data_IF_462661291643
#
_entry.id   IF_462661291643
#
_cell.length_a   1.000
_cell.length_b   1.000
_cell.length_c   1.000
_cell.angle_alpha   90.00
_cell.angle_beta   90.00
_cell.angle_gamma   90.00
#
_symmetry.space_group_name_H-M   'P 1'
#
loop_
_entity.id
_entity.type
_entity.pdbx_description
1 polymer ?
#
# COMPACT_ATOMS: atom_id res chain seq x y z
N UNK A 1 1.09 -15.09 -23.84
CA UNK A 1 0.60 -16.07 -23.27
C UNK A 1 -0.79 -16.39 -23.78
N UNK A 2 -1.62 -17.23 -23.85
CA UNK A 2 -3.03 -17.63 -23.44
C UNK A 2 -2.70 -17.28 -22.38
N UNK A 3 -3.36 -17.09 -21.07
CA UNK A 3 -3.72 -17.62 -19.67
C UNK A 3 -4.44 -18.32 -19.55
N UNK A 4 -4.29 -19.84 -20.16
CA UNK A 4 -5.72 -20.52 -19.47
C UNK A 4 -5.33 -20.96 -18.06
N UNK A 5 -6.84 -21.60 -18.03
CA UNK A 5 -6.43 -21.90 -16.32
C UNK A 5 -5.86 -23.03 -16.01
N UNK A 6 -5.40 -23.31 -15.23
CA UNK A 6 -4.76 -24.86 -14.96
C UNK A 6 -6.28 -25.85 -14.58
N UNK A 7 -5.62 -27.15 -15.04
CA UNK A 7 -7.04 -28.13 -14.78
C UNK A 7 -7.90 -28.22 -13.76
N UNK A 8 -6.88 -28.14 -12.95
CA UNK A 8 -7.65 -27.93 -11.48
C UNK A 8 -8.34 -26.72 -11.42
N UNK A 9 -7.96 -25.24 -11.89
CA UNK A 9 -9.03 -24.12 -12.16
C UNK A 9 -9.89 -24.48 -12.97
N UNK A 10 -9.78 -25.36 -14.08
CA UNK A 10 -10.92 -25.09 -14.77
C UNK A 10 -11.92 -26.26 -14.46
N UNK A 11 -12.08 -27.47 -13.30
CA UNK A 11 -12.66 -28.18 -12.66
C UNK A 11 -13.53 -27.69 -11.79
N UNK A 12 -12.70 -26.80 -10.79
CA UNK A 12 -13.36 -26.01 -9.73
C UNK A 12 -13.87 -24.62 -9.84
N UNK A 13 -13.93 -24.58 -11.67
CA UNK A 13 -15.00 -23.12 -11.62
C UNK A 13 -16.05 -24.03 -12.48
N UNK A 14 -15.92 -25.14 -12.29
CA UNK A 14 -17.05 -25.58 -13.02
C UNK A 14 -17.74 -26.06 -11.91
N UNK A 15 -17.27 -26.67 -10.89
CA UNK A 15 -18.31 -27.05 -9.69
C UNK A 15 -18.93 -25.60 -8.92
N UNK A 16 -17.88 -24.83 -8.96
CA UNK A 16 -18.51 -23.32 -8.28
C UNK A 16 -19.86 -22.53 -9.33
N UNK A 17 -19.66 -23.01 -10.77
CA UNK A 17 -20.09 -22.42 -11.28
C UNK A 17 -20.41 -21.37 -12.04
N UNK A 18 -18.98 -20.71 -12.04
CA UNK A 18 -18.34 -19.40 -12.24
C UNK A 18 -18.22 -19.13 -13.86
N UNK A 19 -18.66 -18.12 -13.85
CA UNK A 19 -19.16 -18.10 -15.24
C UNK A 19 -18.07 -16.65 -16.48
N UNK A 20 -17.42 -16.11 -15.80
CA UNK A 20 -16.53 -15.45 -16.16
C UNK A 20 -15.71 -16.13 -16.63
N UNK A 21 -15.31 -16.40 -18.19
CA UNK A 21 -14.16 -16.79 -19.19
C UNK A 21 -13.16 -16.27 -20.06
N UNK A 22 -13.64 -15.20 -20.28
CA UNK A 22 -13.32 -14.22 -21.10
C UNK A 22 -12.06 -13.24 -20.39
N UNK A 23 -12.65 -12.77 -19.52
CA UNK A 23 -11.31 -11.88 -18.53
C UNK A 23 -11.67 -12.47 -17.39
N UNK A 24 -11.54 -13.49 -16.37
CA UNK A 24 -10.99 -13.93 -15.13
C UNK A 24 -10.85 -13.05 -14.31
N UNK A 25 -11.50 -12.37 -13.35
CA UNK A 25 -11.03 -12.21 -12.50
C UNK A 25 -10.97 -12.83 -10.93
N UNK A 26 -9.50 -13.05 -10.50
CA UNK A 26 -9.03 -13.63 -9.15
C UNK A 26 -10.24 -13.45 -7.96
N UNK A 27 -10.44 -12.06 -7.92
CA UNK A 27 -11.03 -11.67 -6.36
C UNK A 27 -12.66 -12.14 -6.86
N UNK A 28 -13.34 -12.26 -8.22
CA UNK A 28 -14.75 -13.12 -8.08
C UNK A 28 -14.59 -14.31 -7.86
N UNK A 29 -13.51 -14.92 -8.47
CA UNK A 29 -13.65 -16.22 -8.85
C UNK A 29 -13.59 -16.69 -6.97
N UNK A 30 -12.58 -16.47 -6.88
CA UNK A 30 -12.58 -16.64 -4.92
C UNK A 30 -13.34 -16.08 -4.17
N UNK A 31 -14.21 -15.18 -4.23
CA UNK A 31 -15.18 -14.69 -3.74
C UNK A 31 -16.65 -15.72 -3.86
N UNK A 32 -16.45 -16.73 -5.08
CA UNK A 32 -17.51 -17.34 -5.80
C UNK A 32 -17.17 -18.86 -4.47
N UNK A 33 -15.82 -18.95 -4.54
CA UNK A 33 -15.71 -20.28 -3.94
C UNK A 33 -15.80 -20.12 -2.30
N UNK A 34 -15.84 -19.17 -1.76
CA UNK A 34 -15.72 -19.15 -0.03
C UNK A 34 -17.51 -18.89 -0.01
N UNK A 35 -18.31 -18.25 -1.16
CA UNK A 35 -19.52 -18.60 -1.21
C UNK A 35 -20.41 -19.64 -1.33
N UNK A 36 -19.71 -20.57 -1.82
CA UNK A 36 -19.52 -22.02 -2.20
C UNK A 36 -19.89 -22.56 -1.27
N UNK A 37 -18.55 -22.62 -0.55
CA UNK A 37 -17.66 -23.17 0.84
C UNK A 37 -18.82 -22.93 1.95
N UNK A 38 -19.62 -22.07 2.03
CA UNK A 38 -20.37 -21.55 2.94
C UNK A 38 -21.58 -22.36 3.23
N UNK A 39 -22.00 -23.29 2.02
CA UNK A 39 -23.30 -23.77 2.18
C UNK A 39 -22.75 -25.88 1.52
N UNK A 40 -21.72 -25.57 1.16
CA UNK A 40 -21.48 -26.95 0.73
C UNK A 40 -19.72 -27.28 1.34
N UNK A 41 -19.77 -28.81 2.05
CA UNK A 41 -18.36 -29.34 2.44
C UNK A 41 -17.45 -30.03 1.05
N UNK A 42 -17.44 -29.45 0.63
CA UNK A 42 -16.34 -29.57 -0.88
C UNK A 42 -14.70 -29.61 -0.34
N UNK A 43 -14.30 -30.80 0.01
CA UNK A 43 -12.74 -30.61 0.57
C UNK A 43 -12.05 -30.39 -1.09
N UNK A 44 -12.04 -30.55 -2.26
CA UNK A 44 -11.69 -30.34 -3.26
C UNK A 44 -11.51 -28.71 -3.40
N UNK A 45 -12.63 -28.02 -3.08
CA UNK A 45 -12.95 -26.42 -3.66
C UNK A 45 -11.68 -25.86 -2.51
N UNK A 46 -11.87 -26.18 -1.12
CA UNK A 46 -11.14 -26.16 0.01
C UNK A 46 -9.70 -26.21 -0.45
N UNK A 47 -9.06 -27.34 -0.44
CA UNK A 47 -7.84 -27.09 -0.76
C UNK A 47 -7.35 -26.65 -2.31
N UNK A 48 -8.09 -26.35 -2.83
CA UNK A 48 -8.34 -25.55 -3.81
C UNK A 48 -7.60 -24.53 -3.22
N UNK A 49 -8.61 -23.30 -3.02
CA UNK A 49 -8.71 -21.93 -2.20
C UNK A 49 -7.09 -21.98 -1.43
N UNK A 50 -7.14 -23.08 -0.37
CA UNK A 50 -5.68 -22.84 0.15
C UNK A 50 -4.23 -23.10 -0.89
N UNK A 51 -4.29 -24.02 -1.60
CA UNK A 51 -3.28 -23.95 -3.03
C UNK A 51 -3.37 -22.68 -3.43
N UNK A 52 -4.42 -21.47 -3.84
CA UNK A 52 -4.10 -20.90 -4.20
C UNK A 52 -3.75 -19.49 -3.26
N UNK A 53 -3.98 -19.39 -2.12
CA UNK A 53 -3.93 -18.59 -1.29
C UNK A 53 -1.94 -18.93 -0.78
N UNK A 54 -1.86 -19.99 -0.81
CA UNK A 54 -0.26 -20.41 -0.84
C UNK A 54 0.80 -19.76 -1.51
N UNK A 55 0.19 -20.48 -3.35
CA UNK A 55 0.80 -19.16 -4.22
C UNK A 55 0.99 -17.80 -4.34
N UNK A 56 -0.21 -17.45 -4.01
CA UNK A 56 -0.07 -15.66 -3.62
C UNK A 56 0.95 -15.30 -2.54
N UNK A 57 0.95 -15.92 -1.39
CA UNK A 57 1.50 -15.87 -0.74
C UNK A 57 3.31 -16.39 -1.01
N UNK A 58 3.25 -17.36 -1.34
CA UNK A 58 5.07 -17.80 -1.92
C UNK A 58 5.67 -16.31 -2.83
N UNK A 59 4.35 -16.17 -4.01
CA UNK A 59 4.88 -15.44 -5.20
C UNK A 59 5.29 -14.18 -4.20
N UNK A 60 4.36 -13.38 -3.50
CA UNK A 60 4.84 -11.93 -2.70
C UNK A 60 5.80 -11.90 -1.93
N UNK A 61 6.42 -12.89 -1.46
CA UNK A 61 7.17 -13.12 -0.73
C UNK A 61 8.50 -13.25 -0.88
N UNK A 62 9.13 -14.16 -2.12
CA UNK A 62 9.82 -14.25 -3.02
C UNK A 62 10.16 -13.61 -3.71
N UNK A 63 9.69 -12.76 -4.48
CA UNK A 63 10.15 -12.08 -5.72
C UNK A 63 11.01 -11.01 -5.47
N UNK A 64 11.00 -10.28 -4.33
CA UNK A 64 12.23 -9.13 -4.02
C UNK A 64 13.70 -10.42 -3.37
N UNK A 65 13.54 -11.71 -3.73
CA UNK A 65 15.33 -12.81 -3.29
C UNK A 65 15.56 -12.69 -4.79
N UNK A 66 15.04 -12.36 -5.69
CA UNK A 66 14.95 -12.82 -7.22
C UNK A 66 16.30 -11.72 -7.64
N UNK A 67 17.68 -12.12 -8.76
CA UNK A 67 18.46 -11.05 -8.58
C UNK A 67 17.90 -10.02 -9.74
N UNK A 68 16.75 -10.38 -10.21
CA UNK A 68 16.14 -9.26 -11.22
C UNK A 68 15.27 -8.32 -10.90
N UNK A 69 15.47 -8.60 -9.52
CA UNK A 69 14.31 -7.74 -8.71
C UNK A 69 14.68 -6.43 -8.30
N UNK A 70 14.23 -5.33 -8.44
CA UNK A 70 14.82 -3.72 -8.52
C UNK A 70 13.65 -2.73 -7.61
N UNK A 71 14.37 -2.53 -6.78
CA UNK A 71 13.60 -1.88 -5.70
C UNK A 71 13.80 -0.51 -5.40
N UNK A 72 14.87 -0.24 -6.55
CA UNK A 72 15.94 1.94 -6.69
C UNK A 72 14.43 2.38 -6.40
N UNK A 73 13.17 2.59 -6.96
CA UNK A 73 12.49 3.26 -6.90
C UNK A 73 12.01 3.37 -5.86
N UNK A 74 11.37 2.75 -4.40
CA UNK A 74 11.59 2.90 -3.65
C UNK A 74 12.41 3.50 -2.49
N UNK A 75 13.45 3.19 -2.78
CA UNK A 75 15.07 3.42 -1.85
C UNK A 75 15.17 5.01 -2.66
N UNK A 76 14.64 5.50 -4.21
CA UNK A 76 14.84 7.17 -3.89
C UNK A 76 13.50 7.64 -3.52
N UNK A 77 12.68 7.39 -3.47
CA UNK A 77 11.25 7.56 -2.72
C UNK A 77 11.81 7.70 -1.84
N UNK A 78 12.54 7.17 -0.61
CA UNK A 78 12.43 7.30 0.77
C UNK A 78 13.50 7.94 1.01
N UNK A 79 14.62 8.28 0.38
CA UNK A 79 15.73 9.22 0.19
C UNK A 79 15.15 10.56 0.07
N UNK A 80 14.36 10.59 -0.34
CA UNK A 80 13.74 12.22 -1.15
C UNK A 80 12.75 12.81 0.26
N UNK A 81 11.64 11.55 0.15
CA UNK A 81 10.47 12.08 1.08
C UNK A 81 10.62 12.14 2.74
N UNK A 82 11.64 10.92 2.94
CA UNK A 82 11.76 10.65 4.49
C UNK A 82 12.44 11.58 5.16
N UNK A 83 13.94 11.96 4.43
CA UNK A 83 14.59 13.49 4.67
C UNK A 83 14.08 14.47 4.98
N UNK A 84 13.22 15.24 5.82
CA UNK A 84 12.13 16.06 5.84
C UNK A 84 12.92 16.74 7.16
N UNK A 85 12.50 18.36 7.50
CA UNK A 85 12.94 18.79 8.56
C UNK A 85 11.91 18.71 9.67
N UNK A 86 12.57 18.30 10.78
CA UNK A 86 12.61 17.92 11.97
C UNK A 86 11.08 18.40 12.28
N UNK A 87 10.27 19.24 12.36
CA UNK A 87 9.21 19.58 12.57
C UNK A 87 7.95 19.65 11.63
N UNK A 88 8.37 18.82 10.34
CA UNK A 88 7.55 18.78 9.61
C UNK A 88 6.53 17.14 10.11
N UNK A 89 5.50 16.87 9.45
CA UNK A 89 4.74 15.70 9.96
C UNK A 89 5.84 14.55 9.26
N UNK A 90 5.54 13.12 9.79
CA UNK A 90 6.32 12.18 9.36
C UNK A 90 5.54 11.79 8.06
N UNK A 91 6.47 11.29 6.82
CA UNK A 91 5.83 10.56 5.86
C UNK A 91 5.35 9.86 5.85
N UNK A 92 3.90 9.34 5.74
CA UNK A 92 3.19 8.36 5.90
C UNK A 92 2.63 7.30 4.44
N UNK A 93 3.18 6.30 4.44
CA UNK A 93 3.16 5.68 3.30
C UNK A 93 2.17 4.48 4.20
N UNK A 94 0.79 4.66 2.97
CA UNK A 94 -0.38 3.82 2.64
C UNK A 94 0.16 2.58 2.06
N UNK A 95 -0.49 1.39 2.04
CA UNK A 95 0.09 0.64 0.57
C UNK A 95 -0.96 -0.59 1.09
N UNK A 96 -1.39 -1.38 0.04
CA UNK A 96 -2.14 -2.42 -0.10
C UNK A 96 -1.15 -3.77 -0.72
N UNK A 97 -0.21 -3.45 -0.85
CA UNK A 97 1.24 -4.56 -1.11
C UNK A 97 1.32 -5.07 -0.16
N UNK A 98 1.30 -6.14 -0.13
CA UNK A 98 1.86 -7.26 0.67
C UNK A 98 3.22 -7.39 1.10
N UNK A 99 4.00 -7.11 -0.32
CA UNK A 99 5.47 -7.45 -0.39
C UNK A 99 6.32 -6.68 1.05
N UNK A 100 7.30 -6.77 0.53
CA UNK A 100 7.72 -6.26 1.92
C UNK A 100 8.85 -5.02 1.28
N UNK A 101 8.74 -4.43 -0.14
CA UNK A 101 9.84 -3.76 -0.91
C UNK A 101 9.79 -2.32 0.11
N UNK A 102 8.92 -1.75 0.89
CA UNK A 102 9.43 -0.68 1.76
C UNK A 102 10.32 -0.39 2.60
N UNK A 103 10.34 -1.77 3.21
CA UNK A 103 10.29 -2.67 4.48
C UNK A 103 12.36 -3.12 4.46
N UNK A 104 12.48 -3.77 3.30
CA UNK A 104 13.96 -3.60 2.27
C UNK A 104 14.18 -2.44 2.42
N UNK A 105 13.94 -1.40 1.18
CA UNK A 105 14.44 -0.53 0.64
C UNK A 105 14.41 0.82 2.15
N UNK A 106 13.77 0.59 3.12
CA UNK A 106 14.10 1.42 4.32
C UNK A 106 15.40 0.69 5.35
N UNK A 107 15.75 -1.10 5.39
CA UNK A 107 16.43 -1.61 5.49
C UNK A 107 18.07 -1.25 5.12
N UNK A 108 18.20 -0.89 3.85
CA UNK A 108 19.22 -0.83 3.07
C UNK A 108 19.70 0.89 3.25
N UNK A 109 18.74 1.52 3.66
CA UNK A 109 18.97 2.98 3.54
C UNK A 109 19.23 3.57 5.13
N UNK A 110 19.07 2.20 5.80
CA UNK A 110 19.17 2.52 7.98
C UNK A 110 18.41 3.21 8.00
N UNK A 111 17.11 3.53 7.62
CA UNK A 111 15.81 3.94 8.20
C UNK A 111 15.40 3.34 9.02
N UNK A 112 14.27 4.19 9.92
CA UNK A 112 13.46 3.18 10.32
C UNK A 112 12.05 3.63 10.41
N UNK A 113 11.45 2.39 10.86
CA UNK A 113 9.94 1.91 10.15
C UNK A 113 9.22 2.31 11.48
N UNK A 114 8.22 3.20 11.49
CA UNK A 114 6.94 2.89 12.91
C UNK A 114 5.74 2.28 11.77
N UNK A 115 5.65 1.27 12.45
CA UNK A 115 4.55 -0.13 11.73
C UNK A 115 3.52 -0.32 12.26
N UNK A 116 3.75 0.14 13.20
CA UNK A 116 2.32 -0.60 14.70
C UNK A 116 3.05 -1.90 15.54
N UNK A 117 3.99 -2.35 15.36
CA UNK A 117 4.99 -3.60 16.03
C UNK A 117 5.54 -2.58 17.30
N UNK A 118 5.54 -3.36 17.96
CA UNK A 118 6.80 -3.28 19.32
C UNK A 118 7.93 -3.20 18.68
N UNK A 119 8.89 -2.55 19.54
CA UNK A 119 10.20 -2.65 19.04
C UNK A 119 10.93 -3.84 20.37
N UNK A 120 10.23 -4.87 20.42
CA UNK A 120 10.45 -6.19 21.40
C UNK A 120 11.00 -7.39 20.68
N UNK A 121 11.83 -8.01 21.10
CA UNK A 121 12.11 -9.50 20.72
C UNK A 121 11.13 -10.04 19.74
N UNK A 122 10.15 -10.19 20.43
CA UNK A 122 8.86 -10.42 19.41
C UNK A 122 8.50 -9.51 19.13
N UNK A 123 8.13 -9.45 17.94
CA UNK A 123 7.66 -8.05 17.56
C UNK A 123 5.80 -8.36 17.52
N UNK A 124 4.86 -7.59 18.36
CA UNK A 124 4.09 -7.68 18.48
C UNK A 124 2.86 -6.51 17.90
N UNK A 125 2.26 -6.57 17.10
CA UNK A 125 0.79 -5.02 16.33
C UNK A 125 0.24 -4.63 17.76
N UNK A 126 0.47 -3.34 17.77
CA UNK A 126 -0.67 -2.62 18.82
C UNK A 126 -0.22 -1.17 18.33
N UNK A 127 -1.33 -0.62 18.09
CA UNK A 127 -1.93 0.65 17.25
C UNK A 127 -1.35 1.82 18.09
N UNK A 128 -0.85 1.37 19.40
CA UNK A 128 -0.17 2.19 20.08
C UNK A 128 1.06 2.96 19.65
N UNK A 129 1.55 1.99 19.26
CA UNK A 129 3.15 2.17 18.66
C UNK A 129 3.56 3.45 17.28
N UNK A 130 2.52 3.47 16.67
CA UNK A 130 2.59 4.59 15.74
C UNK A 130 2.44 6.13 16.40
N UNK A 131 2.09 6.24 17.70
CA UNK A 131 2.07 7.48 18.71
C UNK A 131 3.51 7.28 19.28
N UNK A 132 4.30 6.76 19.37
CA UNK A 132 5.58 6.81 19.33
C UNK A 132 6.70 6.95 18.50
N UNK A 133 7.79 7.84 18.75
CA UNK A 133 8.56 8.77 17.71
C UNK A 133 9.73 8.42 18.98
N UNK A 134 11.09 8.57 17.90
CA UNK A 134 12.59 8.31 18.31
C UNK A 134 13.06 9.48 18.51
N UNK A 135 13.65 10.23 19.79
CA UNK A 135 14.08 11.01 19.98
C UNK A 135 15.90 11.16 19.70
N UNK A 136 16.56 11.57 19.40
CA UNK A 136 18.27 11.52 19.15
C UNK A 136 18.60 12.61 20.44
N UNK A 137 19.33 12.06 21.85
CA UNK A 137 19.58 12.83 22.71
C UNK A 137 20.92 13.21 22.91
N UNK A 138 21.32 14.78 22.29
CA UNK A 138 22.52 15.16 22.49
C UNK A 138 22.55 15.64 24.04
N UNK A 139 23.92 16.25 24.56
CA UNK A 139 24.21 16.64 25.77
C UNK A 139 23.52 18.01 26.29
N UNK A 140 22.93 19.11 25.17
CA UNK A 140 22.22 20.19 25.38
C UNK A 140 21.27 20.56 24.64
N UNK A 141 20.57 19.20 23.66
CA UNK A 141 19.64 18.85 22.87
C UNK A 141 18.94 18.02 23.09
N UNK A 142 17.82 17.95 22.44
CA UNK A 142 16.51 17.13 21.80
C UNK A 142 15.73 17.03 20.57
N UNK A 143 16.19 16.41 19.46
CA UNK A 143 15.69 16.41 18.29
C UNK A 143 14.97 14.98 17.85
N UNK A 144 14.15 15.41 17.10
CA UNK A 144 13.56 14.05 16.82
C UNK A 144 14.61 13.25 15.78
N UNK A 145 14.93 11.65 15.62
CA UNK A 145 16.04 11.83 14.62
C UNK A 145 14.93 11.42 12.64
N UNK A 146 15.99 11.97 12.44
CA UNK A 146 16.08 11.67 11.00
C UNK A 146 15.44 10.44 10.68
N UNK A 147 14.93 10.29 9.07
CA UNK A 147 15.27 9.07 8.61
C UNK A 147 14.14 7.92 8.72
N UNK A 148 12.84 8.78 9.58
CA UNK A 148 11.60 7.52 10.42
C UNK A 148 10.69 8.16 9.45
N UNK A 149 9.79 6.86 9.10
CA UNK A 149 8.72 7.34 8.49
C UNK A 149 7.37 6.08 8.87
N UNK A 150 6.10 6.35 9.27
CA UNK A 150 5.00 5.54 9.51
C UNK A 150 4.92 4.45 8.17
N UNK A 151 4.78 3.47 8.33
CA UNK A 151 4.24 2.40 7.04
C UNK A 151 2.56 1.92 7.93
N UNK A 152 1.58 1.84 6.48
CA UNK A 152 -0.09 0.81 7.01
C UNK A 152 0.29 0.32 5.73
N UNK A 153 0.22 -0.96 6.10
CA UNK A 153 -0.13 -1.69 5.08
C UNK A 153 -1.65 -2.49 5.65
N UNK A 154 -2.39 -1.23 4.63
CA UNK A 154 -3.66 -1.93 4.77
C UNK A 154 -4.53 -3.35 4.65
N UNK A 155 -4.13 -3.67 3.69
CA UNK A 155 -4.49 -5.56 3.80
C UNK A 155 -3.33 -6.57 4.22
N UNK A 156 -2.67 -6.11 5.34
CA UNK A 156 -1.32 -6.92 5.90
C UNK A 156 -0.01 -7.17 5.30
N UNK A 157 0.68 -7.72 5.23
CA UNK A 157 2.36 -8.04 4.74
C UNK A 157 2.21 -9.68 4.89
N UNK A 158 3.19 -9.94 4.03
CA UNK A 158 4.00 -11.68 3.89
C UNK A 158 4.66 -11.55 5.04
N UNK A 159 5.09 -10.84 5.87
CA UNK A 159 5.69 -11.38 7.15
C UNK A 159 4.84 -10.92 8.52
N UNK A 160 3.32 -11.12 8.26
CA UNK A 160 2.80 -10.92 9.45
C UNK A 160 1.87 -12.41 9.74
N UNK A 161 2.21 -13.00 10.57
CA UNK A 161 1.14 -14.40 11.37
C UNK A 161 0.24 -13.34 12.61
N UNK A 162 -0.51 -14.29 12.41
CA UNK A 162 -1.58 -14.44 13.75
C UNK A 162 -1.46 -15.25 14.38
N UNK A 163 -1.88 -15.08 15.82
CA UNK A 163 -1.99 -15.88 16.73
C UNK A 163 -3.25 -15.54 17.94
N UNK A 164 -4.10 -16.54 17.16
CA UNK A 164 -5.37 -16.41 18.20
C UNK A 164 -5.93 -14.77 17.89
N UNK A 165 -6.21 -13.84 18.91
CA UNK A 165 -6.61 -12.66 18.68
C UNK A 165 -5.58 -11.49 18.01
N UNK A 166 -4.34 -11.84 18.22
CA UNK A 166 -2.30 -11.11 18.49
C UNK A 166 -1.78 -11.09 17.05
N UNK A 167 -1.13 -10.46 16.15
CA UNK A 167 -0.50 -10.31 15.09
C UNK A 167 1.17 -10.05 15.56
N UNK A 168 1.81 -10.91 14.87
CA UNK A 168 3.27 -10.71 15.27
C UNK A 168 3.87 -10.42 13.66
N UNK A 169 5.51 -10.07 13.49
CA UNK A 169 6.20 -10.17 12.49
C UNK A 169 6.80 -11.70 12.31
N UNK A 170 6.63 -12.00 11.33
CA UNK A 170 7.36 -13.73 10.97
C UNK A 170 7.68 -13.38 10.04
N UNK A 171 8.95 -13.69 10.06
CA UNK A 171 9.62 -14.23 8.53
C UNK A 171 9.13 -15.10 7.56
N UNK A 172 8.53 -15.92 8.35
CA UNK A 172 7.99 -17.46 7.03
C UNK A 172 6.60 -17.61 7.63
N UNK A 173 5.49 -16.79 7.87
CA UNK A 173 4.14 -17.44 7.99
C UNK A 173 3.65 -18.59 6.98
N UNK A 174 2.67 -19.02 7.35
CA UNK A 174 2.13 -20.28 6.37
C UNK A 174 1.07 -19.86 6.35
N UNK A 175 0.29 -20.34 5.17
CA UNK A 175 -1.23 -19.76 4.44
C UNK A 175 -2.05 -19.78 5.78
N UNK A 176 -2.29 -20.43 6.32
CA UNK A 176 -3.26 -20.64 7.34
C UNK A 176 -3.36 -19.40 8.73
N UNK A 177 -1.80 -18.96 8.70
CA UNK A 177 -1.47 -18.25 9.61
C UNK A 177 -1.35 -17.02 9.18
N UNK A 178 -0.91 -16.51 7.87
CA UNK A 178 -0.68 -15.29 7.43
C UNK A 178 -1.68 -14.21 8.06
N UNK A 179 -1.40 -12.99 8.17
CA UNK A 179 -2.56 -12.25 8.28
C UNK A 179 -2.43 -10.99 7.23
N UNK A 180 -3.16 -11.66 5.95
CA UNK A 180 -2.96 -10.95 4.69
C UNK A 180 -4.79 -10.79 4.81
N UNK A 181 -5.05 -9.96 3.74
CA UNK A 181 -6.39 -10.19 2.82
C UNK A 181 -6.55 -10.18 1.83
N UNK A 182 -6.31 -11.58 1.45
CA UNK A 182 -6.69 -12.15 0.40
C UNK A 182 -7.55 -11.27 -1.04
N UNK A 183 -7.34 -11.15 -2.28
CA UNK A 183 -8.44 -10.56 -3.02
C UNK A 183 -10.16 -11.85 -2.39
N UNK A 184 -11.11 -11.47 -2.47
CA UNK A 184 -12.33 -12.12 -2.44
C UNK A 184 -13.05 -10.84 -1.63
N UNK A 185 -14.58 -11.50 -1.61
CA UNK A 185 -15.20 -10.27 -1.43
C UNK A 185 -15.40 -10.32 -0.37
N UNK A 186 -15.32 -11.08 0.39
CA UNK A 186 -15.30 -11.24 2.32
C UNK A 186 -14.29 -10.34 2.57
N UNK A 187 -13.34 -9.64 1.93
CA UNK A 187 -11.86 -8.75 2.30
C UNK A 187 -12.55 -7.86 3.02
N UNK A 188 -13.90 -7.04 2.87
CA UNK A 188 -14.69 -6.17 2.99
C UNK A 188 -14.82 -6.62 4.79
N UNK A 189 -15.28 -7.56 5.15
CA UNK A 189 -15.65 -7.88 6.53
C UNK A 189 -13.96 -8.21 7.33
N UNK A 190 -12.65 -8.48 7.06
CA UNK A 190 -11.96 -8.82 7.40
C UNK A 190 -10.88 -7.25 7.64
N UNK A 191 -11.28 -6.79 6.35
CA UNK A 191 -10.64 -5.08 7.00
C UNK A 191 -11.12 -4.14 8.02
N UNK A 192 -12.09 -4.64 9.00
CA UNK A 192 -12.79 -4.66 9.96
C UNK A 192 -12.14 -5.22 11.28
N UNK A 193 -11.49 -6.44 10.97
CA UNK A 193 -10.62 -6.69 12.33
C UNK A 193 -9.52 -6.30 12.41
N UNK A 194 -8.70 -6.85 13.53
CA UNK A 194 -7.44 -6.04 13.88
C UNK A 194 -6.42 -7.32 13.38
N UNK A 195 -5.27 -6.50 12.61
CA UNK A 195 -5.18 -5.54 12.32
C UNK A 195 -5.35 -4.01 11.38
N UNK A 196 -6.28 -4.46 10.88
CA UNK A 196 -7.17 -3.69 9.55
C UNK A 196 -7.64 -2.66 9.95
N UNK A 197 -8.31 -2.84 10.59
CA UNK A 197 -8.67 -1.80 11.52
C UNK A 197 -8.06 -0.53 11.78
N UNK A 198 -7.72 -0.98 12.85
CA UNK A 198 -6.46 0.51 12.94
C UNK A 198 -5.70 1.22 11.75
N UNK A 199 -5.23 0.35 10.98
CA UNK A 199 -4.18 0.63 9.62
C UNK A 199 -5.63 1.70 8.86
N UNK A 200 -6.80 1.32 8.40
CA UNK A 200 -7.94 2.18 7.84
C UNK A 200 -8.16 3.19 8.68
N UNK A 201 -8.52 3.30 10.34
CA UNK A 201 -8.56 4.28 11.05
C UNK A 201 -7.86 5.40 11.12
N UNK A 202 -6.51 4.87 11.20
CA UNK A 202 -5.67 5.82 10.48
C UNK A 202 -5.58 6.44 9.24
N UNK A 203 -5.85 5.89 8.19
CA UNK A 203 -5.91 6.38 7.15
C UNK A 203 -6.97 7.19 6.67
N UNK A 204 -7.99 6.83 7.21
CA UNK A 204 -9.62 7.57 7.21
C UNK A 204 -9.08 9.35 8.38
N UNK A 205 -7.86 8.86 9.06
CA UNK A 205 -7.80 10.05 9.97
C UNK A 205 -7.07 11.03 9.12
N UNK A 206 -5.51 10.40 7.97
CA UNK A 206 -5.35 11.42 7.30
C UNK A 206 -6.15 12.37 6.61
N UNK A 207 -6.70 11.46 5.71
CA UNK A 207 -7.73 11.93 4.93
C UNK A 207 -8.53 13.03 5.01
N UNK A 208 -8.72 13.27 6.64
CA UNK A 208 -9.59 14.57 7.27
C UNK A 208 -8.62 15.58 7.88
N UNK A 209 -7.25 15.32 7.78
CA UNK A 209 -6.37 16.09 8.21
C UNK A 209 -6.34 17.57 7.34
N UNK A 210 -6.54 18.60 7.88
CA UNK A 210 -6.47 20.02 6.97
C UNK A 210 -4.71 19.97 6.12
N UNK A 211 -4.67 21.08 5.33
CA UNK A 211 -3.24 21.11 4.44
C UNK A 211 -2.51 19.66 3.92
N UNK A 212 -3.31 18.76 3.86
CA UNK A 212 -2.75 17.44 3.60
C UNK A 212 -2.08 17.04 2.03
N UNK A 213 -1.71 16.34 1.53
CA UNK A 213 -1.08 16.29 0.03
C UNK A 213 -1.27 14.26 0.45
N UNK A 214 -2.66 13.99 -0.41
CA UNK A 214 -2.66 12.54 -0.84
C UNK A 214 -1.45 12.49 -2.02
N UNK A 215 -0.67 11.67 -2.00
CA UNK A 215 0.34 10.89 -3.61
C UNK A 215 -0.42 9.70 -3.74
N UNK A 216 -0.86 9.09 -5.22
CA UNK A 216 -1.44 7.31 -5.09
C UNK A 216 -0.55 7.26 -6.33
N UNK A 217 0.37 6.01 -6.29
CA UNK A 217 1.14 5.67 -7.82
C UNK A 217 0.71 4.02 -7.57
N UNK A 218 0.28 3.81 -8.75
CA UNK A 218 -0.59 2.25 -8.82
C UNK A 218 -1.55 1.31 -8.33
N UNK A 219 -2.26 2.20 -8.02
CA UNK A 219 -3.82 2.06 -7.59
C UNK A 219 -4.71 2.21 -8.32
N UNK A 220 -5.28 0.77 -8.78
CA UNK A 220 -6.45 1.31 -9.78
C UNK A 220 -8.26 0.94 -9.28
N UNK A 221 -8.19 1.90 -7.58
CA UNK A 221 -9.18 2.07 -7.24
C UNK A 221 -10.62 1.07 -6.84
N UNK A 222 -10.09 -0.27 -7.15
CA UNK A 222 -11.14 -1.18 -7.22
C UNK A 222 -11.67 -2.19 -5.78
N UNK A 223 -10.74 -1.06 -5.17
CA UNK A 223 -11.49 -1.48 -3.44
C UNK A 223 -12.23 0.05 -2.92
N UNK A 224 -13.14 0.02 -2.74
CA UNK A 224 -14.74 0.59 -2.31
C UNK A 224 -14.40 1.13 -0.87
N UNK A 225 -13.61 0.35 0.08
CA UNK A 225 -13.29 0.66 1.72
C UNK A 225 -12.40 1.93 1.71
N UNK A 226 -11.33 1.98 0.11
CA UNK A 226 -10.08 2.69 0.15
C UNK A 226 -10.79 3.98 -0.42
N UNK A 227 -11.19 3.67 -1.51
CA UNK A 227 -11.61 4.44 -3.21
C UNK A 227 -12.79 5.82 -2.71
N UNK A 228 -13.99 5.35 -1.84
CA UNK A 228 -15.04 5.67 -1.47
C UNK A 228 -14.43 6.93 -0.24
N UNK A 229 -13.92 6.64 0.44
CA UNK A 229 -13.49 7.42 1.50
C UNK A 229 -12.65 8.64 1.23
N UNK A 230 -11.53 8.01 -0.03
CA UNK A 230 -11.09 9.50 -0.73
C UNK A 230 -11.35 10.40 -1.67
N UNK A 231 -12.87 9.84 -2.02
CA UNK A 231 -13.70 10.60 -3.03
C UNK A 231 -14.20 11.49 -2.49
N UNK A 232 -14.77 11.12 -0.94
CA UNK A 232 -15.86 12.25 -0.11
C UNK A 232 -15.07 12.74 0.59
N UNK A 233 -14.18 12.84 1.34
CA UNK A 233 -12.76 13.38 1.77
C UNK A 233 -12.36 14.50 0.84
N UNK A 234 -12.36 14.42 -0.21
CA UNK A 234 -12.35 15.64 -1.50
C UNK A 234 -13.47 16.41 -1.29
N UNK A 235 -14.61 15.97 -1.25
CA UNK A 235 -15.65 17.06 -1.53
C UNK A 235 -15.52 17.53 -0.12
N UNK A 236 -15.24 17.07 1.34
CA UNK A 236 -15.58 17.41 2.49
C UNK A 236 -14.25 18.46 2.91
N UNK A 237 -13.08 18.12 2.53
CA UNK A 237 -11.89 18.87 3.00
C UNK A 237 -11.04 19.34 1.36
N UNK A 238 -11.79 20.54 1.57
CA UNK A 238 -11.47 21.65 0.60
C UNK A 238 -9.55 21.79 0.47
N UNK A 239 -9.53 21.61 1.30
CA UNK A 239 -7.70 21.58 1.50
C UNK A 239 -6.96 20.14 1.23
N UNK A 240 -7.90 19.26 1.05
CA UNK A 240 -7.21 18.29 0.79
C UNK A 240 -6.41 18.20 -0.65
N UNK A 241 -4.92 18.10 -0.94
CA UNK A 241 -4.67 17.36 -2.26
C UNK A 241 -4.95 16.25 -2.62
N UNK A 242 -5.11 16.21 -3.76
CA UNK A 242 -4.71 14.48 -4.64
C UNK A 242 -3.85 14.54 -5.99
N UNK A 243 -2.74 13.79 -5.52
CA UNK A 243 -2.10 13.57 -6.97
C UNK A 243 -2.38 11.94 -7.27
N UNK A 244 -2.48 11.71 -8.40
CA UNK A 244 -2.58 10.60 -8.91
C UNK A 244 -1.83 10.36 -9.90
N UNK A 245 -1.22 9.12 -9.74
CA UNK A 245 0.23 8.44 -10.74
C UNK A 245 -0.48 7.42 -10.85
N UNK A 246 -0.30 7.15 -12.43
CA UNK A 246 -0.27 5.94 -13.27
C UNK A 246 0.20 5.44 -14.32
N UNK A 247 0.59 4.41 -15.18
CA UNK A 247 1.10 4.07 -16.19
C UNK A 247 0.02 4.74 -17.42
N UNK A 248 -1.29 3.86 -16.94
CA UNK A 248 -2.48 4.05 -18.07
C UNK A 248 -3.19 5.13 -17.34
N UNK A 249 -3.00 6.19 -16.70
CA UNK A 249 -3.84 7.03 -15.75
C UNK A 249 -4.25 7.85 -16.77
N UNK A 250 -4.49 8.49 -18.30
CA UNK A 250 -4.59 8.75 -19.45
C UNK A 250 -6.10 7.83 -19.65
N UNK A 251 -5.86 6.52 -20.27
CA UNK A 251 -7.09 5.83 -20.08
C UNK A 251 -8.06 5.58 -19.37
N UNK A 252 -7.88 5.57 -17.59
CA UNK A 252 -8.48 5.14 -16.75
C UNK A 252 -9.45 6.77 -16.43
N UNK A 253 -9.00 7.87 -16.56
CA UNK A 253 -9.08 9.76 -16.27
C UNK A 253 -10.42 8.85 -17.56
N UNK A 254 -10.60 8.66 -18.73
CA UNK A 254 -11.61 8.97 -19.39
C UNK A 254 -12.11 7.65 -19.50
N UNK A 255 -12.04 6.32 -18.91
CA UNK A 255 -12.96 5.22 -18.64
C UNK A 255 -13.73 5.82 -17.06
N UNK A 256 -15.12 5.34 -17.63
CA UNK A 256 -16.12 5.44 -16.57
C UNK A 256 -16.82 4.46 -15.86
N UNK A 257 -16.02 3.04 -15.80
CA UNK A 257 -16.33 1.79 -15.15
C UNK A 257 -15.75 0.68 -16.18
N UNK A 258 -15.40 0.54 -17.49
CA UNK A 258 -15.60 -0.44 -18.66
C UNK A 258 -14.24 -1.18 -18.49
N UNK A 259 -13.94 -1.77 -18.61
CA UNK A 259 -13.01 -2.99 -19.19
C UNK A 259 -11.86 -2.95 -18.19
N UNK A 260 -12.50 -2.95 -16.44
CA UNK A 260 -11.59 -3.44 -15.65
C UNK A 260 -11.28 -2.16 -15.07
N UNK A 261 -11.70 -0.48 -15.54
CA UNK A 261 -11.05 0.34 -14.75
C UNK A 261 -12.30 1.11 -13.55
N UNK A 262 -11.90 1.47 -12.55
CA UNK A 262 -12.68 1.69 -11.73
C UNK A 262 -13.36 3.32 -12.07
N UNK A 263 -14.46 3.12 -11.56
CA UNK A 263 -15.31 4.07 -12.17
C UNK A 263 -14.97 5.60 -11.05
N UNK A 264 -14.30 5.94 -9.82
CA UNK A 264 -13.50 6.40 -9.13
C UNK A 264 -12.44 7.44 -10.17
N UNK A 265 -12.09 7.01 -10.94
CA UNK A 265 -11.20 8.03 -12.31
C UNK A 265 -11.89 8.50 -12.85
N UNK A 266 -13.03 8.57 -12.79
CA UNK A 266 -14.06 9.43 -13.92
C UNK A 266 -14.50 10.26 -12.98
N UNK A 267 -14.77 9.93 -11.60
CA UNK A 267 -15.52 10.59 -10.34
C UNK A 267 -14.28 11.83 -10.07
N UNK A 268 -12.92 11.55 -9.57
CA UNK A 268 -11.67 12.55 -9.85
C UNK A 268 -11.70 13.20 -10.97
N UNK A 269 -11.78 12.97 -12.20
CA UNK A 269 -11.75 13.86 -12.82
C UNK A 269 -12.89 14.80 -12.71
N UNK A 270 -13.78 14.48 -12.80
CA UNK A 270 -15.49 15.40 -12.35
C UNK A 270 -15.53 16.22 -11.08
N UNK A 271 -14.32 16.12 -10.23
CA UNK A 271 -13.76 16.94 -9.09
C UNK A 271 -13.11 18.02 -9.56
N UNK A 272 -12.48 17.30 -10.35
CA UNK A 272 -10.86 18.31 -10.58
C UNK A 272 -11.32 19.40 -11.97
N UNK A 273 -12.52 19.19 -12.85
CA UNK A 273 -12.70 19.94 -13.36
C UNK A 273 -14.22 21.12 -12.65
N UNK A 274 -14.52 20.67 -11.33
CA UNK A 274 -15.23 21.38 -10.43
C UNK A 274 -14.11 22.05 -9.91
N UNK A 275 -13.08 22.40 -10.25
CA UNK A 275 -12.20 23.00 -9.55
C UNK A 275 -11.29 22.71 -8.54
N UNK A 276 -11.85 20.97 -7.22
CA UNK A 276 -10.84 20.51 -6.50
C UNK A 276 -9.29 20.45 -7.06
N UNK A 277 -8.44 20.40 -5.94
CA UNK A 277 -6.99 20.07 -6.33
C UNK A 277 -6.61 18.94 -6.45
N UNK A 278 -6.89 18.22 -7.75
CA UNK A 278 -6.75 16.95 -8.12
C UNK A 278 -6.00 16.90 -9.02
N UNK A 279 -5.21 16.17 -9.59
CA UNK A 279 -3.87 16.28 -10.45
C UNK A 279 -3.81 14.99 -10.84
N UNK A 280 -3.65 14.89 -12.00
CA UNK A 280 -3.26 13.86 -13.17
C UNK A 280 -1.47 14.00 -13.72
N UNK A 281 -0.89 12.26 -13.41
CA UNK A 281 0.22 12.38 -13.36
C UNK A 281 0.24 11.05 -14.02
N UNK A 282 0.46 10.95 -15.36
CA UNK A 282 0.91 9.96 -16.63
C UNK A 282 2.29 9.09 -16.23
N UNK A 283 2.66 8.13 -15.87
CA UNK A 283 3.90 7.29 -15.29
C UNK A 283 3.86 6.08 -14.52
N UNK A 284 4.90 5.36 -14.76
CA UNK A 284 5.19 4.48 -13.51
C UNK A 284 5.84 5.09 -12.13
N UNK A 285 4.71 4.27 -10.98
CA UNK A 285 5.97 4.19 -9.61
C UNK A 285 7.17 5.02 -9.97
N UNK A 286 8.42 4.16 -10.63
CA UNK A 286 9.67 4.53 -10.96
C UNK A 286 9.68 5.87 -11.26
N UNK A 287 8.85 6.74 -12.20
CA UNK A 287 8.90 7.85 -12.82
C UNK A 287 8.64 9.06 -12.21
N UNK A 288 7.44 8.18 -11.18
CA UNK A 288 7.06 9.46 -9.71
C UNK A 288 7.81 9.64 -9.00
N UNK A 289 8.97 8.20 -8.89
CA UNK A 289 9.72 8.55 -7.72
C UNK A 289 10.76 9.44 -8.11
N UNK A 290 11.26 9.38 -9.34
CA UNK A 290 12.35 10.34 -10.18
C UNK A 290 11.87 11.38 -10.59
N UNK A 291 10.47 12.30 -10.38
CA UNK A 291 10.04 13.19 -10.45
C UNK A 291 9.73 14.25 -9.39
N UNK A 292 9.41 13.43 -8.15
CA UNK A 292 9.59 14.25 -6.64
C UNK A 292 10.61 14.76 -6.82
N UNK A 293 10.66 15.78 -6.17
CA UNK A 293 11.99 16.93 -5.31
C UNK A 293 12.36 16.81 -3.94
N UNK A 294 13.51 16.65 -3.55
CA UNK A 294 14.07 16.66 -2.15
C UNK A 294 13.71 17.35 -1.54
N UNK A 295 12.98 17.21 -0.51
CA UNK A 295 12.15 18.02 0.56
C UNK A 295 13.13 18.11 1.57
N UNK A 296 14.60 18.10 1.32
CA UNK A 296 15.47 18.21 2.19
C UNK A 296 15.71 19.91 2.06
N UNK A 297 15.49 20.71 3.22
CA UNK A 297 16.22 21.81 3.27
C UNK A 297 17.83 21.61 3.04
N UNK A 298 18.01 22.89 1.85
CA UNK A 298 19.68 22.33 1.97
C UNK A 298 20.20 22.95 3.40
N UNK A 299 21.56 22.37 4.70
CA UNK A 299 21.69 22.92 5.25
C UNK A 299 22.59 24.36 4.80
N UNK A 300 22.87 25.10 6.15
CA UNK A 300 23.91 26.13 6.04
C UNK A 300 25.22 25.50 5.09
N UNK A 301 25.79 24.85 5.04
CA UNK A 301 26.81 23.99 4.70
C UNK A 301 26.49 23.80 2.86
N UNK A 302 25.22 23.47 2.80
CA UNK A 302 25.03 23.16 1.51
C UNK A 302 24.38 24.02 0.82
N UNK A 303 23.78 24.68 1.38
CA UNK A 303 23.47 26.84 0.79
C UNK A 303 24.69 27.11 0.51
N UNK A 304 26.17 27.52 0.83
CA UNK A 304 27.13 27.90 0.78
C UNK A 304 27.66 27.07 -0.20
N UNK A 305 27.69 26.30 -0.12
CA UNK A 305 28.39 25.32 -1.57
C UNK A 305 27.97 25.84 -2.60
N UNK A 306 26.50 25.31 -2.59
CA UNK A 306 25.68 25.99 -3.95
C UNK A 306 25.50 27.00 -4.41
N UNK A 307 25.93 27.96 -3.46
CA UNK A 307 25.86 29.62 -3.60
C UNK A 307 27.65 29.51 -4.17
N UNK A 308 28.34 28.99 -3.51
CA UNK A 308 29.88 29.25 -4.27
C UNK A 308 30.07 28.56 -5.86
N UNK A 309 28.99 27.36 -5.96
CA UNK A 309 29.11 26.82 -7.38
C UNK A 309 27.96 27.49 -8.21
N UNK A 310 27.53 28.14 -7.67
CA UNK A 310 27.33 29.43 -8.66
C UNK A 310 27.60 30.57 -9.15
N UNK A 311 29.07 30.84 -8.41
CA UNK A 311 29.70 32.05 -8.52
C UNK A 311 30.61 31.56 -9.40
N UNK A 312 31.15 30.05 -9.75
CA UNK A 312 31.89 29.72 -10.09
C UNK A 312 32.04 29.32 -11.94
N UNK A 313 30.32 29.31 -12.03
CA UNK A 313 29.91 29.31 -13.52
C UNK A 313 29.50 30.85 -13.99
#
# INVERSE_FOLDING_TARGET
>A
MTHALTAAGQQVTERVRYAERENPNIEHFLSQCDAYLAFNDDPEVEEFVARVKEQILHACSTFITLPTSDISAYRELLQKLARRRVRDPRLKVFTTNYDMCFETAASELGMVIIDGFSYTRRRRFDGKHFTYDIVRREADSHEFAEGIFQLLKLHGSVSWSREGHEVYEDSRPTPENACLIYPAKGKYQQAFLQPHLELLSRFLEFLRQPNSCLVVSGFGFNDDHLSEPIYSALQSNPSLKLILCDYNGISHVHNRGDNGSSPYWGKFRDLAQRGLDVHFVSGSFGDLAAHIPHLRTASPAEQLANAVKRIGR
#
